data_IF_408342890371
#
_entry.id   IF_408342890371
#
_cell.length_a   1.000
_cell.length_b   1.000
_cell.length_c   1.000
_cell.angle_alpha   90.00
_cell.angle_beta   90.00
_cell.angle_gamma   90.00
#
_symmetry.space_group_name_H-M   'P 1'
#
loop_
_entity.id
_entity.type
_entity.pdbx_description
1 polymer ?
#
# COMPACT_ATOMS: atom_id res chain seq x y z
N UNK A 1 22.81 17.24 14.69
CA UNK A 1 21.81 18.24 14.83
C UNK A 1 21.46 18.25 13.33
N UNK A 2 19.82 18.64 13.65
CA UNK A 2 18.71 18.75 12.30
C UNK A 2 19.38 19.92 11.77
N UNK A 3 19.76 20.19 10.36
CA UNK A 3 19.82 22.03 9.98
C UNK A 3 19.07 22.70 10.05
N UNK A 4 19.67 24.07 11.03
CA UNK A 4 19.05 25.31 11.01
C UNK A 4 18.07 25.54 9.93
N UNK A 5 16.48 25.82 9.81
CA UNK A 5 15.91 26.73 8.81
C UNK A 5 16.68 27.79 7.83
N UNK A 6 17.36 28.37 8.67
CA UNK A 6 17.91 29.21 8.28
C UNK A 6 19.19 29.25 7.10
N UNK A 7 19.76 28.49 7.19
CA UNK A 7 20.76 27.91 6.28
C UNK A 7 20.14 26.77 5.24
N UNK A 8 18.79 26.53 4.74
CA UNK A 8 18.61 25.81 3.83
C UNK A 8 18.46 27.26 2.69
N UNK A 9 18.65 26.70 1.49
CA UNK A 9 18.16 27.75 0.02
C UNK A 9 16.72 28.22 0.61
N UNK A 10 15.99 29.30 -0.23
CA UNK A 10 14.34 29.21 -0.19
C UNK A 10 13.81 28.54 -1.26
N UNK A 11 12.56 28.07 -0.17
CA UNK A 11 11.81 26.58 -0.43
C UNK A 11 11.38 27.05 -2.05
N UNK A 12 11.05 27.82 -2.68
CA UNK A 12 10.93 28.26 -4.14
C UNK A 12 11.91 27.51 -4.95
N UNK A 13 13.02 27.33 -4.64
CA UNK A 13 14.23 27.21 -5.31
C UNK A 13 14.31 25.83 -5.76
N UNK A 14 13.59 24.97 -5.03
CA UNK A 14 13.33 23.60 -4.57
C UNK A 14 12.68 23.15 -5.69
N UNK A 15 11.02 23.70 -5.59
CA UNK A 15 10.20 24.01 -5.96
C UNK A 15 10.59 24.02 -8.00
N UNK A 16 11.20 25.15 -8.10
CA UNK A 16 11.55 25.41 -9.56
C UNK A 16 12.28 23.87 -9.73
N UNK A 17 13.36 23.55 -9.27
CA UNK A 17 14.71 22.20 -9.53
C UNK A 17 13.62 21.05 -9.76
N UNK A 18 12.20 20.83 -8.91
CA UNK A 18 11.78 19.30 -9.08
C UNK A 18 10.81 19.74 -10.29
N UNK A 19 10.24 20.79 -10.94
CA UNK A 19 9.31 21.12 -11.95
C UNK A 19 10.47 20.55 -12.77
N UNK A 20 11.71 20.99 -12.91
CA UNK A 20 12.73 20.95 -14.29
C UNK A 20 12.93 19.51 -14.24
N UNK A 21 13.29 18.96 -12.99
CA UNK A 21 13.34 17.40 -12.79
C UNK A 21 12.65 16.61 -13.07
N UNK A 22 11.55 16.65 -13.22
CA UNK A 22 9.79 15.66 -13.68
C UNK A 22 9.96 15.79 -14.87
N UNK A 23 9.96 17.15 -15.60
CA UNK A 23 9.63 17.32 -17.02
C UNK A 23 11.49 17.08 -18.03
N UNK A 24 12.27 17.35 -17.59
CA UNK A 24 13.96 17.14 -18.42
C UNK A 24 13.66 18.14 -19.36
N UNK A 25 12.93 19.62 -18.86
CA UNK A 25 11.96 20.52 -19.89
C UNK A 25 11.75 21.72 -19.02
N UNK A 26 13.37 23.12 -19.05
CA UNK A 26 12.67 23.97 -18.82
C UNK A 26 11.74 24.49 -19.21
N UNK A 27 11.38 24.73 -20.27
CA UNK A 27 10.22 24.98 -21.07
C UNK A 27 8.84 24.73 -20.61
N UNK A 28 8.78 23.35 -20.59
CA UNK A 28 7.74 22.65 -19.99
C UNK A 28 7.28 23.08 -18.43
N UNK A 29 7.90 22.70 -17.30
CA UNK A 29 8.24 23.36 -15.74
C UNK A 29 8.15 25.06 -15.40
N UNK A 30 8.35 25.48 -16.46
CA UNK A 30 8.05 26.87 -16.49
C UNK A 30 6.36 27.44 -16.69
N UNK A 31 5.77 26.24 -17.79
CA UNK A 31 4.32 26.75 -17.98
C UNK A 31 3.83 26.04 -16.59
N UNK A 32 4.07 24.90 -16.23
CA UNK A 32 3.75 24.28 -15.53
C UNK A 32 3.59 25.15 -13.84
N UNK A 33 4.46 25.69 -13.68
CA UNK A 33 4.61 27.22 -12.62
C UNK A 33 4.05 28.50 -12.59
N UNK A 34 3.51 28.41 -14.23
CA UNK A 34 3.30 30.15 -14.25
C UNK A 34 4.02 30.98 -14.51
N UNK A 35 4.94 30.88 -14.38
CA UNK A 35 6.20 31.93 -14.47
C UNK A 35 7.18 31.58 -16.08
N UNK A 36 8.00 32.70 -16.15
CA UNK A 36 8.66 33.20 -17.62
C UNK A 36 10.27 31.18 -17.43
N UNK A 37 10.56 31.09 -18.35
CA UNK A 37 11.70 30.38 -18.67
C UNK A 37 13.05 30.97 -18.00
N UNK A 38 13.44 32.37 -18.07
CA UNK A 38 14.17 33.05 -18.02
C UNK A 38 14.56 32.97 -16.10
N UNK A 39 12.84 32.99 -15.60
CA UNK A 39 12.99 33.45 -14.02
C UNK A 39 13.31 31.47 -13.56
N UNK A 40 12.47 30.82 -14.11
CA UNK A 40 12.81 29.41 -13.72
C UNK A 40 14.41 29.09 -14.08
N UNK A 41 14.94 29.54 -14.90
CA UNK A 41 16.62 29.22 -14.77
C UNK A 41 17.58 30.03 -14.06
N UNK A 42 16.76 30.85 -13.83
CA UNK A 42 17.81 32.08 -12.95
C UNK A 42 17.29 31.17 -11.50
N UNK A 43 15.84 30.59 -10.95
CA UNK A 43 16.28 30.09 -9.85
C UNK A 43 16.85 28.58 -9.66
N UNK A 44 17.01 28.06 -10.98
CA UNK A 44 17.78 26.95 -10.92
C UNK A 44 19.28 27.08 -10.29
N UNK A 45 20.26 28.35 -11.52
CA UNK A 45 21.41 28.72 -11.31
C UNK A 45 21.84 29.31 -9.74
N UNK A 46 20.68 30.02 -8.88
CA UNK A 46 20.89 30.57 -7.56
C UNK A 46 21.04 29.05 -6.44
N UNK A 47 19.89 28.41 -7.18
CA UNK A 47 20.14 26.83 -6.63
C UNK A 47 21.33 26.10 -6.32
N UNK A 48 22.04 25.81 -7.30
CA UNK A 48 23.20 25.61 -7.81
C UNK A 48 24.17 26.58 -7.19
N UNK A 49 24.58 27.10 -7.24
CA UNK A 49 25.35 28.44 -6.47
C UNK A 49 24.99 28.14 -5.01
N UNK A 50 24.28 28.35 -4.10
CA UNK A 50 23.57 27.79 -3.06
C UNK A 50 24.32 26.47 -2.48
N UNK A 51 24.23 25.68 -3.15
CA UNK A 51 24.62 23.99 -3.20
C UNK A 51 25.91 24.00 -3.64
N UNK A 52 27.06 24.87 -4.53
CA UNK A 52 28.09 24.86 -4.89
C UNK A 52 28.26 23.86 -5.80
N UNK A 53 27.20 23.19 -6.64
CA UNK A 53 27.32 22.19 -7.29
C UNK A 53 26.02 22.13 -8.71
N UNK A 54 26.75 21.86 -9.73
CA UNK A 54 25.55 21.43 -11.00
C UNK A 54 24.74 20.30 -10.41
N UNK A 55 23.22 20.84 -10.49
CA UNK A 55 22.17 19.85 -10.37
C UNK A 55 21.60 18.93 -11.80
N UNK A 56 22.00 19.69 -12.99
CA UNK A 56 21.63 19.60 -14.21
C UNK A 56 22.83 20.05 -15.12
N UNK A 57 22.79 19.02 -16.39
CA UNK A 57 23.90 19.46 -17.18
C UNK A 57 23.27 19.21 -18.84
N UNK A 58 23.56 20.23 -19.66
CA UNK A 58 23.20 19.80 -21.31
C UNK A 58 23.94 19.31 -21.68
N UNK A 59 23.13 18.13 -22.12
CA UNK A 59 23.95 17.70 -23.79
C UNK A 59 23.43 18.00 -24.83
N UNK A 60 23.72 17.62 -25.82
CA UNK A 60 23.88 18.45 -27.18
C UNK A 60 21.79 18.68 -27.61
N UNK A 61 20.97 17.63 -27.13
CA UNK A 61 19.82 17.71 -27.67
C UNK A 61 18.73 17.23 -26.34
N UNK A 62 19.16 17.16 -24.86
CA UNK A 62 18.59 16.99 -24.10
C UNK A 62 19.46 17.53 -22.65
N UNK A 63 17.89 17.63 -21.46
CA UNK A 63 18.53 17.87 -20.20
C UNK A 63 18.72 16.66 -19.44
N UNK A 64 19.70 16.63 -18.56
CA UNK A 64 19.88 15.47 -17.58
C UNK A 64 20.19 15.93 -16.33
N UNK A 65 19.87 15.48 -15.43
CA UNK A 65 20.24 15.05 -14.08
C UNK A 65 22.14 15.01 -13.64
N UNK A 66 22.52 15.63 -12.71
CA UNK A 66 24.07 15.50 -12.45
C UNK A 66 23.88 13.99 -11.73
N UNK A 67 24.73 13.28 -10.83
CA UNK A 67 24.46 12.56 -9.48
C UNK A 67 23.82 12.91 -8.28
N UNK A 68 24.24 14.38 -8.31
CA UNK A 68 24.12 15.35 -7.34
C UNK A 68 22.86 15.91 -7.22
N UNK A 69 22.13 16.01 -8.60
CA UNK A 69 21.14 16.19 -9.07
C UNK A 69 19.65 15.07 -8.58
N UNK A 70 20.59 14.22 -9.15
CA UNK A 70 19.47 12.89 -8.86
C UNK A 70 19.07 12.20 -7.52
N UNK A 71 20.36 12.26 -6.54
CA UNK A 71 20.44 12.41 -5.10
C UNK A 71 19.35 13.47 -4.31
N UNK A 72 19.20 14.65 -4.86
CA UNK A 72 18.43 16.02 -4.82
C UNK A 72 17.34 15.50 -5.03
N UNK A 73 16.80 15.22 -6.06
CA UNK A 73 15.71 14.82 -6.66
C UNK A 73 14.55 14.10 -5.80
N UNK A 74 15.09 12.79 -5.31
CA UNK A 74 14.78 11.92 -4.43
C UNK A 74 14.24 12.11 -3.51
N UNK A 75 14.82 13.40 -3.02
CA UNK A 75 14.70 13.31 -1.62
C UNK A 75 13.54 15.03 -1.69
N UNK A 76 13.70 15.35 -2.60
CA UNK A 76 13.15 16.91 -2.49
C UNK A 76 11.63 16.56 -3.29
N UNK A 77 11.32 15.82 -4.03
CA UNK A 77 10.23 15.46 -4.83
C UNK A 77 9.43 14.69 -4.11
N UNK A 78 9.97 13.71 -2.91
CA UNK A 78 9.17 12.98 -1.81
C UNK A 78 8.68 14.15 -1.05
N UNK A 79 9.35 15.31 -0.17
CA UNK A 79 9.44 16.25 0.62
C UNK A 79 7.90 16.78 -0.22
N UNK A 80 8.27 17.38 -0.98
CA UNK A 80 6.99 18.36 -2.20
C UNK A 80 5.72 17.46 -1.86
N UNK A 81 5.58 16.32 -2.79
CA UNK A 81 4.55 15.84 -2.21
C UNK A 81 3.68 15.24 -1.18
N UNK A 82 4.61 15.00 -0.28
CA UNK A 82 4.29 14.91 1.75
C UNK A 82 3.61 16.66 1.66
N UNK A 83 4.46 17.45 1.24
CA UNK A 83 3.85 18.72 1.77
C UNK A 83 2.68 18.81 0.88
N UNK A 84 2.47 18.94 -0.11
CA UNK A 84 1.18 18.69 -0.89
C UNK A 84 -0.20 18.17 -0.10
N UNK A 85 0.37 17.11 0.11
CA UNK A 85 -0.21 15.95 0.89
C UNK A 85 -1.05 16.38 2.03
N UNK A 86 -0.11 17.29 3.08
CA UNK A 86 -0.28 18.04 4.17
C UNK A 86 -1.56 19.03 3.61
N UNK A 87 -1.10 20.29 3.18
CA UNK A 87 -1.72 21.37 2.58
C UNK A 87 -3.16 20.55 1.87
N UNK A 88 -3.78 19.18 1.46
CA UNK A 88 -4.75 18.71 1.05
C UNK A 88 -5.51 18.47 2.33
N UNK A 89 -5.02 18.06 2.83
CA UNK A 89 -5.46 17.35 4.38
C UNK A 89 -5.81 18.85 4.82
N UNK A 90 -5.37 19.76 5.01
CA UNK A 90 -6.13 21.36 5.74
C UNK A 90 -7.13 21.50 5.05
N UNK A 91 -7.38 21.26 3.93
CA UNK A 91 -8.70 21.72 3.30
C UNK A 91 -9.93 21.04 4.00
N UNK A 92 -10.87 21.71 4.37
CA UNK A 92 -12.13 21.41 4.32
C UNK A 92 -12.61 20.50 3.63
N UNK A 93 -12.74 18.90 4.52
CA UNK A 93 -12.93 17.66 3.93
C UNK A 93 -14.43 18.11 3.30
N UNK A 94 -14.89 17.58 2.19
CA UNK A 94 -16.43 17.54 1.31
C UNK A 94 -16.86 16.97 2.58
N UNK A 95 -18.00 17.31 2.82
CA UNK A 95 -18.93 16.54 3.74
C UNK A 95 -19.37 14.98 3.28
N UNK A 96 -19.37 15.04 1.87
CA UNK A 96 -19.61 13.84 1.24
C UNK A 96 -18.34 12.72 1.38
N UNK A 97 -17.17 13.25 1.13
CA UNK A 97 -16.01 12.77 0.90
C UNK A 97 -15.27 11.77 2.51
N UNK A 98 -15.25 10.56 2.41
CA UNK A 98 -14.72 9.39 3.56
C UNK A 98 -13.70 9.00 2.60
N UNK A 99 -12.93 8.93 4.12
CA UNK A 99 -11.18 8.78 3.64
C UNK A 99 -10.97 7.19 4.34
N UNK A 100 -10.35 6.17 3.66
CA UNK A 100 -9.92 5.23 4.25
C UNK A 100 -8.61 4.36 4.05
N UNK A 101 -8.37 4.37 5.18
CA UNK A 101 -6.51 3.55 5.21
C UNK A 101 -6.80 2.04 5.18
N UNK A 102 -6.20 1.04 4.67
CA UNK A 102 -6.14 -0.11 5.02
C UNK A 102 -4.79 -0.99 4.04
N UNK A 103 -4.44 -2.03 4.36
CA UNK A 103 -3.00 -2.71 3.48
C UNK A 103 -3.59 -2.85 2.26
N UNK A 104 -2.14 -3.25 1.40
CA UNK A 104 -2.35 -3.02 -0.45
C UNK A 104 -3.33 -4.37 0.14
N UNK A 105 -3.00 -5.88 0.45
CA UNK A 105 -4.48 -6.98 -0.22
C UNK A 105 -5.58 -6.32 0.73
N UNK A 106 -5.74 -5.94 1.70
CA UNK A 106 -7.02 -5.75 2.21
C UNK A 106 -7.79 -4.81 0.84
N UNK A 107 -7.28 -4.41 0.89
CA UNK A 107 -7.53 -2.82 -0.43
C UNK A 107 -8.29 -4.02 -1.58
N UNK A 108 -6.87 -4.46 -2.03
CA UNK A 108 -7.30 -5.53 -3.48
C UNK A 108 -8.04 -6.44 -3.95
N UNK A 109 -7.78 -7.29 -2.61
CA UNK A 109 -9.01 -8.97 -2.21
C UNK A 109 -9.84 -8.61 -1.39
N UNK A 110 -10.35 -7.70 -0.89
CA UNK A 110 -11.38 -7.80 -0.16
C UNK A 110 -12.31 -6.52 -0.05
N UNK A 111 -11.84 -5.35 -0.04
CA UNK A 111 -12.49 -3.71 -0.16
C UNK A 111 -13.19 -3.48 -1.80
N UNK A 112 -11.84 -3.20 -2.93
CA UNK A 112 -11.80 -3.50 -4.11
C UNK A 112 -13.17 -4.12 -4.81
N UNK A 113 -13.32 -5.47 -4.86
CA UNK A 113 -14.20 -6.25 -5.41
C UNK A 113 -15.85 -5.58 -5.06
N UNK A 114 -15.98 -5.39 -3.61
CA UNK A 114 -17.33 -4.43 -3.00
C UNK A 114 -17.54 -3.64 -2.93
N UNK A 115 -16.75 -2.37 -3.36
CA UNK A 115 -17.10 -1.10 -3.82
C UNK A 115 -18.25 -0.71 -5.04
N UNK A 116 -18.19 -1.45 -5.60
CA UNK A 116 -19.74 -1.44 -6.96
C UNK A 116 -20.96 -1.52 -5.81
N UNK A 117 -20.35 -2.34 -4.90
CA UNK A 117 -21.84 -2.79 -4.56
C UNK A 117 -22.13 -1.11 -3.14
N UNK A 118 -20.95 -0.70 -3.11
CA UNK A 118 -21.08 0.12 -1.60
C UNK A 118 -21.46 1.51 -2.57
N UNK A 119 -21.11 1.86 -3.77
CA UNK A 119 -21.65 2.75 -4.73
C UNK A 119 -22.98 3.08 -5.14
N UNK A 120 -23.30 1.51 -5.27
CA UNK A 120 -24.63 1.61 -5.72
C UNK A 120 -25.39 1.82 -4.35
N UNK A 121 -25.60 1.41 -3.27
CA UNK A 121 -26.14 1.31 -2.16
C UNK A 121 -26.21 3.01 -1.03
N UNK A 122 -24.78 3.82 -1.72
CA UNK A 122 -24.54 5.22 -0.71
C UNK A 122 -23.76 5.30 -2.39
N UNK A 123 -25.19 6.05 -2.75
CA UNK A 123 -24.34 6.86 -4.21
C UNK A 123 -23.41 8.81 -3.95
N UNK A 124 -24.53 8.86 -2.71
CA UNK A 124 -23.57 10.07 -2.07
C UNK A 124 -22.37 10.42 -1.47
N UNK A 125 -21.61 9.07 -1.46
CA UNK A 125 -20.57 8.58 -0.65
C UNK A 125 -19.33 8.73 -1.74
N UNK A 126 -18.40 9.91 -1.56
CA UNK A 126 -16.94 10.12 -2.10
C UNK A 126 -16.22 8.98 -1.43
N UNK A 127 -15.54 8.01 -1.40
CA UNK A 127 -14.38 7.31 -0.91
C UNK A 127 -13.08 7.52 -1.54
N UNK A 128 -12.49 7.52 -1.03
CA UNK A 128 -10.86 7.60 -0.79
C UNK A 128 -10.20 6.82 -0.42
N UNK A 129 -9.48 5.77 -0.80
CA UNK A 129 -8.79 4.42 -0.74
C UNK A 129 -7.28 5.12 -0.31
N UNK A 130 -6.83 4.76 0.87
CA UNK A 130 -5.27 5.13 0.63
C UNK A 130 -4.71 3.81 1.37
N UNK A 131 -4.33 3.39 0.15
CA UNK A 131 -3.78 1.60 0.42
C UNK A 131 -2.04 1.84 0.66
N UNK A 132 -1.87 1.24 1.96
CA UNK A 132 -0.53 1.61 2.51
C UNK A 132 0.13 0.18 3.73
N UNK A 133 0.96 -0.03 3.49
CA UNK A 133 1.72 -0.90 4.72
C UNK A 133 1.95 -0.63 5.92
N UNK A 134 1.99 0.64 5.93
CA UNK A 134 2.57 1.55 6.88
C UNK A 134 1.35 2.02 7.84
N UNK A 135 1.37 2.37 8.83
CA UNK A 135 0.20 2.51 10.41
C UNK A 135 0.45 4.15 9.91
N UNK A 136 -0.82 4.62 9.13
CA UNK A 136 -0.87 5.93 8.94
C UNK A 136 -1.77 6.12 10.55
N UNK A 137 -1.16 7.83 10.64
CA UNK A 137 -2.13 8.85 12.08
C UNK A 137 -3.28 8.95 11.27
N UNK A 138 -4.77 8.64 11.90
CA UNK A 138 -5.90 8.99 11.37
C UNK A 138 -6.30 10.30 11.46
N UNK A 139 -5.60 10.99 12.66
CA UNK A 139 -6.12 12.59 12.51
C UNK A 139 -5.05 13.60 11.73
N UNK A 140 -3.67 13.45 11.92
CA UNK A 140 -3.03 13.75 10.72
C UNK A 140 -2.79 13.81 9.50
N UNK A 141 -3.31 12.75 9.02
CA UNK A 141 -4.01 12.04 7.72
C UNK A 141 -4.98 12.59 6.97
N UNK A 142 -5.77 12.93 8.34
CA UNK A 142 -7.56 13.16 7.66
C UNK A 142 -7.71 11.98 7.43
N UNK A 143 -8.07 11.07 7.67
CA UNK A 143 -8.59 9.67 7.66
C UNK A 143 -9.70 9.54 8.78
N UNK A 144 -10.57 9.08 7.99
CA UNK A 144 -11.97 8.62 8.68
C UNK A 144 -12.15 7.02 9.53
N UNK A 145 -11.55 6.11 8.64
CA UNK A 145 -11.84 4.78 8.96
C UNK A 145 -10.51 4.44 8.96
N UNK A 146 -10.30 3.08 9.66
CA UNK A 146 -8.95 2.95 9.29
C UNK A 146 -9.14 0.56 9.19
N UNK A 147 -8.85 0.36 8.38
CA UNK A 147 -8.59 -1.37 8.60
C UNK A 147 -7.46 -1.89 9.09
N UNK A 148 -7.37 -2.73 10.42
CA UNK A 148 -6.00 -2.97 10.85
C UNK A 148 -5.99 -3.88 10.88
N UNK A 149 -4.84 -4.72 10.64
CA UNK A 149 -4.41 -6.11 10.90
C UNK A 149 -3.30 -6.23 11.83
N UNK A 150 -3.92 -6.91 12.91
CA UNK A 150 -2.94 -7.34 14.36
C UNK A 150 -3.30 -8.29 14.89
N UNK A 151 -2.86 -8.88 16.16
CA UNK A 151 -3.52 -9.70 16.95
C UNK A 151 -4.11 -9.08 17.92
N UNK A 152 -4.68 -9.90 18.68
CA UNK A 152 -5.89 -8.92 19.36
C UNK A 152 -5.47 -8.53 20.84
N UNK A 153 -4.42 -8.57 21.57
CA UNK A 153 -3.87 -7.89 22.33
C UNK A 153 -2.86 -6.79 21.61
N UNK A 154 -2.45 -6.42 20.53
CA UNK A 154 -2.63 -5.33 20.00
C UNK A 154 -3.48 -4.32 19.29
N UNK A 155 -4.43 -4.65 19.66
CA UNK A 155 -5.74 -3.75 18.41
C UNK A 155 -6.18 -2.53 19.24
N UNK A 156 -6.25 -1.91 18.46
CA UNK A 156 -6.34 -0.40 18.92
C UNK A 156 -7.28 -0.04 20.01
N UNK A 157 -7.95 0.75 20.97
CA UNK A 157 -8.04 0.89 21.45
C UNK A 157 -9.92 1.26 20.88
N UNK A 158 -11.20 1.07 21.40
CA UNK A 158 -12.13 0.94 20.41
C UNK A 158 -12.74 0.49 18.74
N UNK A 159 -11.16 -0.18 18.72
CA UNK A 159 -11.57 -0.89 17.36
C UNK A 159 -13.07 -1.69 17.57
N UNK A 160 -13.35 -2.41 16.13
CA UNK A 160 -14.40 -3.34 16.08
C UNK A 160 -13.71 -4.18 15.38
N UNK A 161 -13.67 -5.39 15.67
CA UNK A 161 -13.42 -6.90 15.28
C UNK A 161 -14.49 -6.93 13.68
N UNK A 162 -13.41 -6.96 12.51
CA UNK A 162 -14.05 -7.60 11.47
C UNK A 162 -14.00 -9.03 11.74
N UNK A 163 -12.91 -9.74 10.90
CA UNK A 163 -12.80 -11.06 11.00
C UNK A 163 -11.66 -11.69 11.55
N UNK A 164 -11.52 -13.17 12.13
CA UNK A 164 -10.16 -13.65 12.44
C UNK A 164 -9.37 -14.14 11.07
N UNK A 165 -7.61 -14.14 11.14
CA UNK A 165 -7.07 -15.00 9.92
C UNK A 165 -6.49 -16.30 10.15
N UNK A 166 -7.12 -16.80 8.96
CA UNK A 166 -6.57 -17.95 8.78
C UNK A 166 -5.71 -18.31 7.66
N UNK A 167 -4.59 -19.11 7.45
CA UNK A 167 -3.85 -19.37 6.11
C UNK A 167 -4.10 -20.48 6.00
N UNK A 168 -4.65 -20.55 4.59
CA UNK A 168 -5.17 -21.81 3.71
C UNK A 168 -3.87 -21.95 2.24
N UNK A 169 -2.83 -22.48 2.09
CA UNK A 169 -2.13 -22.91 0.86
C UNK A 169 -3.24 -23.33 -0.25
N UNK A 170 -3.51 -22.46 -1.43
CA UNK A 170 -4.07 -22.17 -2.75
C UNK A 170 -3.44 -21.99 -3.92
N UNK A 171 -4.07 -22.44 -4.71
CA UNK A 171 -3.32 -22.95 -5.98
C UNK A 171 -4.42 -22.63 -7.41
N UNK A 172 -3.86 -22.25 -8.59
CA UNK A 172 -5.47 -22.60 -9.88
C UNK A 172 -5.58 -23.96 -9.99
N UNK A 173 -4.46 -24.52 -9.53
CA UNK A 173 -4.60 -26.45 -10.40
C UNK A 173 -4.72 -27.05 -8.72
N UNK A 174 -5.50 -28.46 -8.84
CA UNK A 174 -5.56 -28.95 -7.68
C UNK A 174 -4.01 -29.75 -7.40
N UNK A 175 -3.36 -29.48 -5.74
CA UNK A 175 -2.66 -30.10 -5.33
C UNK A 175 -2.50 -30.20 -3.73
N UNK A 176 -1.28 -30.81 -3.54
CA UNK A 176 -1.63 -31.55 -1.99
C UNK A 176 0.20 -31.20 -1.31
N UNK A 177 0.56 -29.73 -0.72
CA UNK A 177 1.41 -29.46 -0.04
C UNK A 177 1.42 -30.08 1.20
N UNK A 178 0.65 -31.01 1.25
CA UNK A 178 0.68 -31.88 2.67
C UNK A 178 1.64 -33.32 1.93
N UNK A 179 1.71 -33.57 1.00
CA UNK A 179 2.41 -34.35 0.01
C UNK A 179 3.99 -34.08 -0.08
N UNK A 180 5.20 -34.41 0.42
CA UNK A 180 6.31 -34.17 0.32
C UNK A 180 7.00 -33.92 -1.15
N UNK A 181 6.51 -35.51 -1.74
CA UNK A 181 6.42 -35.27 -3.40
C UNK A 181 5.90 -34.54 -4.42
N UNK A 182 4.84 -33.75 -3.88
CA UNK A 182 4.24 -32.80 -4.89
C UNK A 182 5.00 -31.51 -3.80
N UNK A 183 5.15 -31.61 -3.12
CA UNK A 183 5.78 -30.26 -2.00
C UNK A 183 7.33 -30.00 -2.78
N UNK A 184 7.66 -30.69 -2.83
CA UNK A 184 9.30 -30.94 -3.63
C UNK A 184 9.37 -30.70 -5.12
N UNK A 185 8.64 -30.83 -5.71
CA UNK A 185 7.59 -30.24 -7.38
C UNK A 185 7.42 -28.79 -7.18
N UNK A 186 6.56 -27.92 -6.17
CA UNK A 186 5.73 -26.90 -6.69
C UNK A 186 6.73 -25.71 -6.02
N UNK A 187 6.48 -24.50 -6.60
CA UNK A 187 6.86 -23.48 -6.51
C UNK A 187 6.00 -22.37 -5.40
N UNK A 188 6.65 -22.38 -4.31
CA UNK A 188 6.02 -21.54 -3.53
C UNK A 188 5.90 -20.46 -3.37
N UNK A 189 5.04 -19.30 -3.58
CA UNK A 189 4.78 -18.02 -3.78
C UNK A 189 4.56 -17.32 -2.20
N UNK A 190 6.00 -17.17 -2.06
CA UNK A 190 5.93 -16.24 -0.27
C UNK A 190 5.86 -15.31 -0.31
N UNK A 191 4.90 -14.77 1.11
CA UNK A 191 4.96 -13.29 1.23
C UNK A 191 6.42 -12.60 2.36
N UNK A 192 7.29 -11.44 1.57
CA UNK A 192 8.39 -11.41 2.77
C UNK A 192 8.33 -10.30 2.66
N UNK A 193 7.29 -10.33 4.48
CA UNK A 193 7.05 -9.24 4.67
C UNK A 193 7.66 -9.61 6.53
N UNK A 194 8.83 -8.54 6.88
CA UNK A 194 9.40 -8.83 8.36
C UNK A 194 8.50 -8.23 9.55
N UNK A 195 7.29 -7.39 9.37
CA UNK A 195 6.62 -7.01 10.18
C UNK A 195 5.39 -8.38 10.41
N UNK A 196 5.36 -9.31 9.49
CA UNK A 196 4.25 -10.05 9.49
C UNK A 196 5.15 -11.58 9.50
N UNK A 197 6.00 -11.86 10.21
CA UNK A 197 6.27 -13.36 10.43
C UNK A 197 5.73 -14.70 10.32
N UNK A 198 4.90 -14.31 10.84
CA UNK A 198 3.48 -15.55 10.68
C UNK A 198 3.33 -15.88 8.95
N UNK A 199 3.06 -15.17 8.20
CA UNK A 199 1.93 -15.11 6.81
C UNK A 199 3.35 -15.87 5.89
N UNK A 200 4.83 -16.17 6.15
CA UNK A 200 5.46 -17.01 5.31
C UNK A 200 5.17 -18.82 5.74
N UNK A 201 5.30 -18.88 4.45
CA UNK A 201 5.56 -21.28 4.42
C UNK A 201 7.25 -21.26 5.04
N UNK A 202 7.52 -20.48 5.90
CA UNK A 202 8.42 -21.51 7.05
C UNK A 202 7.94 -21.42 8.24
N UNK A 203 6.42 -20.33 8.22
CA UNK A 203 5.53 -20.64 10.00
C UNK A 203 4.79 -21.89 9.11
N UNK A 204 4.65 -21.90 8.00
CA UNK A 204 3.09 -22.67 8.23
C UNK A 204 3.63 -24.06 7.86
N UNK A 205 5.07 -24.39 7.10
CA UNK A 205 5.28 -25.62 7.26
C UNK A 205 5.74 -26.18 8.93
N UNK A 206 6.36 -25.29 9.29
CA UNK A 206 6.69 -26.09 10.91
C UNK A 206 5.60 -26.18 11.43
N UNK A 207 4.31 -25.17 11.42
CA UNK A 207 3.22 -25.94 12.56
C UNK A 207 2.52 -26.79 11.60
N UNK A 208 2.94 -26.54 10.74
CA UNK A 208 1.45 -28.09 9.71
C UNK A 208 2.46 -28.79 10.12
N UNK A 209 3.56 -29.50 10.77
CA UNK A 209 3.75 -30.79 11.13
C UNK A 209 4.55 -31.39 9.69
N UNK A 210 5.14 -30.88 8.64
CA UNK A 210 5.75 -31.56 7.74
C UNK A 210 7.14 -31.76 7.74
N UNK A 211 7.61 -33.00 8.50
CA UNK A 211 8.73 -33.27 8.89
C UNK A 211 10.19 -32.58 7.67
N UNK A 212 10.79 -31.57 8.17
CA UNK A 212 11.75 -31.19 7.16
C UNK A 212 11.72 -31.16 5.84
N UNK A 213 10.49 -30.07 5.32
CA UNK A 213 10.19 -29.87 3.60
C UNK A 213 10.91 -29.36 2.86
N UNK A 214 11.98 -29.60 2.05
CA UNK A 214 12.63 -28.92 0.71
C UNK A 214 11.14 -28.82 -0.28
N UNK A 215 11.42 -26.99 -0.26
CA UNK A 215 9.81 -26.99 -1.46
C UNK A 215 11.05 -26.89 -2.78
N UNK A 216 10.48 -27.21 -4.04
CA UNK A 216 11.53 -27.07 -5.03
C UNK A 216 11.85 -26.04 -5.40
N UNK A 217 10.90 -24.76 -5.41
CA UNK A 217 11.32 -23.76 -5.59
C UNK A 217 10.60 -22.34 -5.01
N UNK A 218 11.20 -21.32 -4.50
CA UNK A 218 10.67 -20.32 -3.88
C UNK A 218 10.32 -18.91 -4.51
N UNK A 219 9.50 -18.22 -4.48
CA UNK A 219 9.53 -16.93 -5.60
C UNK A 219 8.71 -15.93 -4.03
N UNK A 220 9.27 -14.75 -3.70
CA UNK A 220 9.51 -13.95 -2.46
C UNK A 220 8.73 -12.63 -3.25
N UNK A 221 7.58 -12.12 -2.68
CA UNK A 221 7.48 -10.84 -3.06
C UNK A 221 6.87 -9.90 -1.70
N UNK A 222 7.10 -8.87 -2.02
CA UNK A 222 7.10 -7.96 -0.73
C UNK A 222 5.79 -7.26 -0.62
N UNK A 223 4.66 -7.77 -1.42
CA UNK A 223 3.49 -7.25 -1.82
C UNK A 223 2.37 -8.48 -1.80
N UNK A 224 1.72 -8.48 -0.93
CA UNK A 224 0.90 -10.34 -1.00
C UNK A 224 -0.43 -10.04 -2.13
N UNK A 225 -0.82 -9.07 -2.31
CA UNK A 225 -1.71 -9.56 -3.65
C UNK A 225 -1.56 -9.72 -4.67
N UNK A 226 0.52 -9.49 -4.81
CA UNK A 226 1.20 -10.05 -6.14
C UNK A 226 1.38 -11.42 -6.25
N UNK A 227 1.56 -11.83 -5.03
CA UNK A 227 1.15 -13.55 -4.39
C UNK A 227 0.59 -13.83 -4.97
N UNK A 228 -0.58 -13.55 -4.58
CA UNK A 228 -2.27 -14.06 -5.21
C UNK A 228 -2.22 -14.19 -6.26
N UNK A 229 -2.06 -12.81 -7.04
CA UNK A 229 -2.20 -12.63 -8.47
C UNK A 229 -1.18 -13.94 -9.32
N UNK A 230 0.14 -14.24 -8.79
CA UNK A 230 0.85 -15.31 -8.93
C UNK A 230 0.20 -16.73 -8.93
N UNK A 231 -0.33 -16.67 -7.98
CA UNK A 231 -1.06 -17.85 -7.67
C UNK A 231 -2.13 -18.63 -9.05
N UNK A 232 -2.80 -17.25 -8.86
CA UNK A 232 -3.86 -17.27 -9.75
C UNK A 232 -3.62 -17.46 -11.37
N UNK A 233 -2.93 -16.99 -11.65
CA UNK A 233 -1.46 -16.97 -12.77
C UNK A 233 -1.40 -18.37 -13.07
N UNK A 234 -1.19 -19.29 -11.86
CA UNK A 234 -0.72 -20.35 -12.23
C UNK A 234 0.86 -20.73 -11.90
N UNK A 235 1.25 -19.97 -11.40
CA UNK A 235 2.97 -19.83 -11.19
C UNK A 235 3.38 -20.30 -9.99
N UNK A 236 2.12 -20.82 -9.11
CA UNK A 236 2.66 -21.70 -7.79
C UNK A 236 1.67 -21.93 -6.87
N UNK A 237 1.99 -22.17 -5.88
CA UNK A 237 0.93 -22.03 -4.37
C UNK A 237 1.76 -21.04 -3.75
N UNK A 238 0.35 -19.95 -3.06
CA UNK A 238 0.62 -19.14 -2.52
C UNK A 238 -0.36 -19.52 -0.71
N UNK A 239 0.23 -18.88 0.36
CA UNK A 239 -0.65 -19.04 1.41
C UNK A 239 -1.75 -17.79 1.59
N UNK A 240 -2.66 -18.37 0.64
CA UNK A 240 -4.21 -17.41 1.05
C UNK A 240 -4.54 -17.35 2.42
N UNK A 241 -4.66 -16.29 3.05
CA UNK A 241 -5.39 -15.18 3.70
C UNK A 241 -6.90 -15.67 3.46
N UNK A 242 -7.64 -16.55 4.36
CA UNK A 242 -8.44 -17.19 3.84
C UNK A 242 -9.91 -15.85 3.93
N UNK A 243 -9.80 -15.37 4.83
CA UNK A 243 -11.07 -13.63 4.50
C UNK A 243 -10.90 -12.94 3.33
N UNK A 244 -9.61 -13.50 2.49
CA UNK A 244 -9.22 -12.10 1.25
C UNK A 244 -9.13 -12.95 0.07
N UNK A 245 -8.80 -14.35 0.06
CA UNK A 245 -9.24 -15.23 -0.88
C UNK A 245 -10.58 -16.00 -1.27
N UNK A 246 -11.37 -15.84 -0.19
CA UNK A 246 -12.43 -16.45 -0.45
C UNK A 246 -13.09 -16.55 -1.38
N UNK A 247 -13.52 -15.41 -2.89
CA UNK A 247 -14.08 -15.02 -3.60
C UNK A 247 -14.04 -15.54 -4.68
N UNK A 248 -11.73 -15.76 -5.08
CA UNK A 248 -11.66 -16.94 -5.92
C UNK A 248 -11.70 -18.55 -5.58
N UNK A 249 -12.19 -18.82 -4.66
CA UNK A 249 -12.45 -20.43 -4.04
C UNK A 249 -13.41 -20.32 -4.22
N UNK A 250 -14.60 -19.82 -4.02
CA UNK A 250 -15.80 -20.02 -4.04
C UNK A 250 -16.07 -20.01 -5.66
N UNK A 251 -15.45 -18.94 -6.40
CA UNK A 251 -15.25 -19.12 -8.29
C UNK A 251 -15.03 -20.14 -8.32
N UNK A 252 -13.85 -20.48 -8.03
CA UNK A 252 -13.09 -21.86 -8.48
C UNK A 252 -11.41 -21.96 -9.36
N UNK A 253 -11.27 -19.86 -9.45
CA UNK A 253 -10.56 -19.67 -9.30
C UNK A 253 -9.13 -19.79 -9.07
N UNK A 254 -9.15 -20.25 -7.79
CA UNK A 254 -8.46 -20.86 -6.59
C UNK A 254 -8.76 -22.13 -5.90
N UNK A 255 -8.21 -23.05 -5.96
CA UNK A 255 -8.61 -24.30 -5.00
C UNK A 255 -7.61 -24.64 -4.02
N UNK A 256 -7.76 -25.13 -3.14
CA UNK A 256 -7.02 -25.70 -1.38
C UNK A 256 -5.95 -26.32 -1.96
N UNK A 257 -4.74 -25.80 -1.84
CA UNK A 257 -3.86 -26.96 -1.93
C UNK A 257 -3.49 -27.54 -1.25
N UNK A 258 -4.20 -28.06 -0.38
CA UNK A 258 -3.90 -28.86 1.00
C UNK A 258 -5.52 -29.55 1.36
N UNK A 259 -5.29 -30.72 2.32
CA UNK A 259 -6.29 -31.17 2.84
C UNK A 259 -6.23 -30.77 4.46
N UNK A 260 -5.50 -30.13 4.88
CA UNK A 260 -5.69 -29.52 6.11
C UNK A 260 -6.92 -28.62 6.04
N UNK A 261 -7.40 -28.63 7.39
CA UNK A 261 -8.05 -27.33 7.86
C UNK A 261 -7.43 -25.68 7.35
N UNK A 262 -7.65 -24.61 7.31
CA UNK A 262 -7.74 -23.72 8.07
C UNK A 262 -6.77 -23.25 9.14
N UNK A 263 -5.20 -22.49 8.84
CA UNK A 263 -4.63 -22.72 10.32
C UNK A 263 -4.89 -21.32 11.06
N UNK A 264 -5.95 -21.18 12.19
CA UNK A 264 -5.80 -19.95 12.63
C UNK A 264 -4.18 -19.51 13.44
N UNK A 265 -3.72 -18.16 12.75
CA UNK A 265 -3.02 -17.78 13.44
C UNK A 265 -2.98 -16.58 14.16
N UNK A 266 -4.03 -16.17 15.23
CA UNK A 266 -4.01 -14.92 16.51
C UNK A 266 -4.18 -13.69 15.48
N UNK A 267 -4.29 -13.43 14.85
CA UNK A 267 -4.16 -12.16 13.67
C UNK A 267 -5.69 -11.78 13.75
N UNK A 268 -6.09 -10.28 13.34
CA UNK A 268 -7.44 -10.42 13.02
C UNK A 268 -7.41 -8.92 12.27
N UNK A 269 -8.79 -8.71 11.52
CA UNK A 269 -8.90 -7.47 11.25
C UNK A 269 -9.81 -6.37 11.78
N UNK A 270 -9.52 -5.35 12.21
CA UNK A 270 -9.79 -4.29 13.17
C UNK A 270 -10.48 -2.86 12.29
N UNK A 271 -11.39 -2.86 12.59
CA UNK A 271 -11.95 -1.50 12.13
C UNK A 271 -11.83 -0.67 13.18
N UNK A 272 -10.67 0.64 13.13
CA UNK A 272 -10.44 2.17 13.77
C UNK A 272 -11.71 3.05 13.23
N UNK A 273 -11.93 3.61 14.09
CA UNK A 273 -12.36 5.15 13.93
C UNK A 273 -11.51 6.49 14.00
N UNK A 274 -11.26 7.23 13.45
CA UNK A 274 -10.68 8.56 14.47
C UNK A 274 -11.26 8.97 15.38
N UNK A 275 -10.89 9.52 16.12
CA UNK A 275 -11.32 10.19 17.78
C UNK A 275 -12.62 10.86 17.49
N UNK A 276 -12.68 12.11 17.01
CA UNK A 276 -13.75 12.86 16.43
C UNK A 276 -15.06 12.02 15.84
N UNK A 277 -15.92 12.87 16.37
CA UNK A 277 -17.78 12.34 15.72
C UNK A 277 -17.22 11.83 14.03
N UNK A 278 -17.41 10.61 13.87
CA UNK A 278 -17.73 10.33 12.28
C UNK A 278 -18.37 10.78 11.80
N UNK A 279 -18.98 11.85 10.85
CA UNK A 279 -19.50 12.26 9.76
C UNK A 279 -20.60 11.41 9.29
N UNK A 280 -21.38 11.81 8.91
CA UNK A 280 -22.49 10.64 8.28
C UNK A 280 -22.48 9.63 7.32
N UNK A 281 -21.71 10.13 6.02
CA UNK A 281 -21.19 9.81 5.63
C UNK A 281 -19.93 8.41 5.62
N UNK A 282 -19.76 8.89 6.28
CA UNK A 282 -17.97 7.77 7.24
C UNK A 282 -19.13 6.94 7.95
N UNK A 283 -19.99 7.42 9.03
CA UNK A 283 -20.60 6.49 9.59
C UNK A 283 -21.42 5.43 8.77
N UNK A 284 -22.23 5.83 7.48
CA UNK A 284 -22.22 4.80 6.56
C UNK A 284 -21.57 3.79 5.78
N UNK A 285 -20.06 4.23 5.49
CA UNK A 285 -19.63 3.52 5.37
C UNK A 285 -18.63 2.23 6.40
N UNK A 286 -18.77 2.48 7.73
CA UNK A 286 -18.27 1.97 8.96
C UNK A 286 -19.65 1.06 8.64
N UNK A 287 -20.82 1.44 8.68
CA UNK A 287 -21.96 0.49 9.06
C UNK A 287 -21.62 -0.69 7.94
N UNK A 288 -21.65 -0.16 6.49
CA UNK A 288 -21.53 -1.46 5.37
C UNK A 288 -20.66 -2.02 5.38
N UNK A 289 -19.14 -1.73 6.23
CA UNK A 289 -18.06 -2.39 6.29
C UNK A 289 -18.36 -3.33 7.06
N UNK A 290 -19.15 -3.36 8.37
CA UNK A 290 -19.08 -4.24 9.49
C UNK A 290 -20.60 -5.24 9.06
N UNK A 291 -21.25 -5.09 8.31
CA UNK A 291 -22.56 -5.95 7.99
C UNK A 291 -21.89 -6.84 6.54
N UNK A 292 -20.71 -6.29 5.59
CA UNK A 292 -20.37 -7.44 4.44
C UNK A 292 -19.21 -8.08 5.64
N UNK A 293 -18.58 -8.10 6.59
CA UNK A 293 -17.15 -8.89 7.47
C UNK A 293 -18.60 -9.44 8.46
N UNK A 294 -19.64 -9.63 8.53
CA UNK A 294 -20.57 -10.40 9.46
C UNK A 294 -21.21 -11.40 8.27
N UNK A 295 -21.36 -10.82 7.35
CA UNK A 295 -22.08 -11.53 5.98
C UNK A 295 -20.92 -13.38 6.01
N UNK A 296 -21.68 -14.17 6.51
CA UNK A 296 -20.68 -15.56 5.79
C UNK A 296 -20.67 -15.69 4.44
N UNK A 297 -18.85 -15.68 4.62
CA UNK A 297 -18.31 -15.97 3.03
C UNK A 297 -18.77 -16.82 1.97
#
# INVERSE_FOLDING_TARGET
MPPRLLNLPPLELFRGFVAVARSLSVTAAARELAITQPALSRQIHALEDALGCALFVRRHRSLELTPEGTRLFRTADAWLDQLGEAIEALRPSDPSSVAITTSSGFASLWLLPRLGELQSTHPEVDLRVVASNRILDLEREAIDLAVRYCPAEDAPSGAVRLFDEELLPVSSKPMDVGDPAQLGKAVLLDYDDPAHPLLNWAHWLRTSGSKRPRPGRVLRFTQYEQAIQSALAGHGVALGRLALVRPFLDSGQLVAATRRRPLPIGYAYWLVCRSRPLGRNAGLVRAWLLSRAAAPA
#
